data_IF_474709771682
#
_entry.id   IF_474709771682
#
_cell.length_a   1.000
_cell.length_b   1.000
_cell.length_c   1.000
_cell.angle_alpha   90.00
_cell.angle_beta   90.00
_cell.angle_gamma   90.00
#
_symmetry.space_group_name_H-M   'P 1'
#
loop_
_entity.id
_entity.type
_entity.pdbx_description
1 polymer ?
#
# COMPACT_ATOMS: atom_id res chain seq x y z
N UNK A 1 -17.79 -22.28 -19.10
CA UNK A 1 -17.52 -20.83 -19.58
C UNK A 1 -16.02 -20.50 -20.41
N UNK A 2 -16.00 -19.74 -20.82
CA UNK A 2 -14.82 -19.42 -21.76
C UNK A 2 -13.78 -19.32 -21.26
N UNK A 3 -12.85 -19.57 -21.66
CA UNK A 3 -11.49 -20.18 -20.59
C UNK A 3 -10.97 -19.14 -20.35
N UNK A 4 -10.69 -18.70 -19.38
CA UNK A 4 -9.59 -17.63 -18.65
C UNK A 4 -8.37 -18.03 -18.76
N UNK A 5 -7.40 -17.36 -19.59
CA UNK A 5 -6.52 -17.50 -19.45
C UNK A 5 -5.38 -16.50 -18.84
N UNK A 6 -4.60 -16.84 -18.26
CA UNK A 6 -3.57 -15.16 -17.69
C UNK A 6 -2.21 -15.39 -18.22
N UNK A 7 -1.65 -14.69 -18.35
CA UNK A 7 -0.50 -14.34 -18.72
C UNK A 7 0.13 -13.40 -17.31
N UNK A 8 0.76 -14.01 -16.45
CA UNK A 8 1.15 -12.94 -15.31
C UNK A 8 3.11 -12.27 -16.47
N UNK A 9 2.88 -11.00 -16.05
CA UNK A 9 4.39 -10.63 -16.15
C UNK A 9 5.14 -9.94 -15.43
N UNK A 10 6.09 -9.80 -14.91
CA UNK A 10 7.02 -9.22 -14.53
C UNK A 10 7.38 -10.61 -12.92
N UNK A 11 8.13 -10.18 -11.95
CA UNK A 11 8.75 -10.81 -11.31
C UNK A 11 9.16 -10.22 -10.07
N UNK A 12 7.98 -9.72 -9.39
CA UNK A 12 7.67 -9.57 -8.00
C UNK A 12 7.25 -10.64 -7.27
N UNK A 13 7.94 -10.73 -5.80
CA UNK A 13 7.54 -12.00 -4.84
C UNK A 13 5.68 -11.68 -4.54
N UNK A 14 4.83 -10.58 -4.39
CA UNK A 14 3.68 -10.91 -3.99
C UNK A 14 2.86 -11.61 -5.32
N UNK A 15 3.71 -10.90 -6.81
CA UNK A 15 3.34 -11.66 -8.25
C UNK A 15 2.92 -13.01 -7.91
N UNK A 16 4.13 -13.71 -7.83
CA UNK A 16 4.65 -15.01 -7.44
C UNK A 16 3.63 -15.75 -6.53
N UNK A 17 2.97 -15.40 -5.55
CA UNK A 17 2.43 -15.59 -4.49
C UNK A 17 0.63 -15.36 -5.07
N UNK A 18 0.55 -14.23 -6.02
CA UNK A 18 -0.82 -13.99 -7.06
C UNK A 18 -1.08 -15.25 -7.74
N UNK A 19 -0.25 -15.85 -8.56
CA UNK A 19 0.21 -16.68 -9.86
C UNK A 19 -0.25 -17.78 -9.26
N UNK A 20 0.45 -18.27 -7.38
CA UNK A 20 0.37 -19.63 -7.05
C UNK A 20 -1.46 -19.53 -6.29
N UNK A 21 -1.54 -18.77 -5.76
CA UNK A 21 -3.15 -18.48 -5.45
C UNK A 21 -4.40 -18.44 -6.28
N UNK A 22 -3.60 -18.09 -7.41
CA UNK A 22 -4.88 -18.17 -8.81
C UNK A 22 -4.71 -19.73 -8.88
N UNK A 23 -3.64 -20.15 -9.58
CA UNK A 23 -3.85 -21.98 -9.99
C UNK A 23 -3.84 -22.45 -8.88
N UNK A 24 -3.69 -22.93 -7.51
CA UNK A 24 -4.42 -23.06 -6.54
C UNK A 24 -6.43 -23.91 -6.55
N UNK A 25 -6.68 -22.66 -7.64
CA UNK A 25 -8.12 -22.02 -7.36
C UNK A 25 -8.81 -22.86 -8.67
N UNK A 26 -7.89 -23.31 -10.13
CA UNK A 26 -8.30 -23.73 -11.45
C UNK A 26 -8.06 -22.52 -12.44
N UNK A 27 -7.33 -21.52 -11.57
CA UNK A 27 -7.47 -20.54 -13.21
C UNK A 27 -5.81 -21.10 -13.86
N UNK A 28 -6.00 -20.95 -15.43
CA UNK A 28 -5.09 -21.14 -16.22
C UNK A 28 -4.08 -20.14 -16.41
N UNK A 29 -2.97 -20.36 -15.95
CA UNK A 29 -1.70 -19.21 -16.10
C UNK A 29 -0.69 -20.22 -17.03
N UNK A 30 -0.60 -19.09 -18.22
CA UNK A 30 0.06 -19.03 -19.09
C UNK A 30 1.52 -18.85 -19.06
N UNK A 31 2.82 -19.18 -19.60
CA UNK A 31 4.03 -19.14 -19.11
C UNK A 31 4.93 -18.00 -20.41
N UNK A 32 3.91 -18.07 -21.73
CA UNK A 32 4.17 -17.54 -23.01
C UNK A 32 3.32 -16.95 -23.46
N UNK A 33 3.34 -15.35 -24.08
CA UNK A 33 2.38 -14.93 -25.26
C UNK A 33 1.70 -15.82 -25.95
N UNK A 34 0.52 -15.97 -26.49
CA UNK A 34 -0.31 -16.87 -27.01
C UNK A 34 -1.41 -16.48 -27.03
N UNK A 35 -1.96 -17.06 -28.86
CA UNK A 35 -3.49 -16.01 -29.23
C UNK A 35 -4.72 -16.32 -28.25
N UNK A 36 -4.69 -17.49 -27.47
CA UNK A 36 -5.56 -17.28 -26.45
C UNK A 36 -5.46 -16.81 -25.01
N UNK A 37 -4.33 -16.17 -24.88
CA UNK A 37 -4.41 -14.74 -23.42
C UNK A 37 -5.59 -13.94 -23.76
N UNK A 38 -6.24 -14.18 -22.81
CA UNK A 38 -7.15 -13.33 -22.61
C UNK A 38 -7.21 -12.05 -21.33
N UNK A 39 -6.05 -12.32 -20.22
CA UNK A 39 -5.80 -11.10 -19.27
C UNK A 39 -4.27 -11.32 -19.10
N UNK A 40 -3.76 -10.61 -19.29
CA UNK A 40 -2.20 -9.95 -18.75
C UNK A 40 -2.31 -9.41 -17.21
N UNK A 41 -1.69 -9.93 -15.98
CA UNK A 41 -1.59 -10.13 -15.21
C UNK A 41 0.03 -9.35 -14.68
N UNK A 42 -0.41 -8.17 -14.32
CA UNK A 42 0.74 -6.91 -14.22
C UNK A 42 1.03 -7.24 -12.13
N UNK A 43 2.21 -7.03 -11.79
CA UNK A 43 1.97 -6.65 -10.68
C UNK A 43 1.61 -5.40 -10.25
N UNK A 44 1.41 -5.02 -8.84
CA UNK A 44 0.80 -3.87 -8.03
C UNK A 44 2.18 -3.16 -7.41
N UNK A 45 2.36 -1.75 -6.90
CA UNK A 45 2.18 -1.26 -8.59
C UNK A 45 3.03 -2.01 -9.88
N UNK A 46 2.42 -1.18 -10.95
CA UNK A 46 2.27 -2.37 -12.17
C UNK A 46 4.48 -1.66 -12.98
N UNK A 47 4.46 -0.39 -12.80
CA UNK A 47 5.99 0.03 -13.19
C UNK A 47 7.20 0.69 -12.65
N UNK A 48 8.06 0.73 -12.89
CA UNK A 48 9.05 1.03 -11.72
C UNK A 48 9.32 2.52 -12.29
N UNK A 49 10.07 3.60 -12.20
CA UNK A 49 10.00 4.93 -12.74
C UNK A 49 10.56 5.11 -14.18
N UNK A 50 11.05 4.44 -14.82
CA UNK A 50 11.83 4.57 -16.00
C UNK A 50 10.41 3.45 -17.03
N UNK A 51 9.64 3.04 -16.30
CA UNK A 51 8.22 2.84 -17.50
C UNK A 51 8.59 1.25 -17.62
N UNK A 52 9.83 0.16 -16.92
CA UNK A 52 9.87 -0.88 -17.49
C UNK A 52 8.75 -1.35 -16.07
N UNK A 53 8.05 -3.15 -16.36
CA UNK A 53 7.65 -4.06 -15.63
C UNK A 53 8.43 -4.29 -14.58
N UNK A 54 7.70 -3.94 -13.16
CA UNK A 54 8.21 -3.94 -11.85
C UNK A 54 8.39 -6.02 -12.01
N UNK A 55 10.39 -6.13 -11.10
CA UNK A 55 10.93 -7.32 -12.03
C UNK A 55 11.16 -7.87 -13.20
N UNK A 56 11.42 -7.05 -14.11
CA UNK A 56 12.07 -7.03 -15.36
C UNK A 56 10.56 -7.08 -16.70
N UNK A 57 10.89 -6.63 -17.32
CA UNK A 57 10.50 -6.73 -18.92
C UNK A 57 9.84 -5.47 -19.42
N UNK A 58 10.01 -5.24 -20.67
CA UNK A 58 9.06 -4.14 -22.11
C UNK A 58 7.75 -4.43 -21.96
N UNK A 59 6.79 -3.47 -21.56
CA UNK A 59 5.69 -4.30 -21.88
C UNK A 59 5.44 -3.58 -23.43
N UNK A 60 6.19 -3.01 -24.20
CA UNK A 60 5.27 -3.02 -25.73
C UNK A 60 5.89 -4.21 -26.31
N UNK A 61 7.23 -5.61 -26.03
CA UNK A 61 7.66 -6.33 -26.68
C UNK A 61 6.03 -7.46 -25.84
N UNK A 62 5.44 -7.58 -25.03
CA UNK A 62 4.67 -8.37 -24.40
C UNK A 62 3.64 -8.50 -25.11
N UNK A 63 3.30 -7.11 -25.44
CA UNK A 63 1.91 -6.57 -26.23
C UNK A 63 2.14 -6.91 -27.55
N UNK A 64 3.56 -7.09 -28.21
CA UNK A 64 3.29 -7.12 -30.02
C UNK A 64 3.03 -8.60 -30.09
N UNK A 65 2.95 -9.92 -29.14
CA UNK A 65 2.35 -11.25 -29.41
C UNK A 65 1.63 -11.15 -28.85
N UNK A 66 0.81 -10.61 -28.34
CA UNK A 66 -1.01 -10.46 -27.83
C UNK A 66 -1.82 -10.01 -28.43
N UNK A 67 -3.14 -10.57 -27.96
CA UNK A 67 -4.50 -9.74 -28.62
C UNK A 67 -5.04 -8.58 -28.15
N UNK A 68 -5.49 -8.13 -29.22
CA UNK A 68 -5.70 -6.45 -28.81
C UNK A 68 -6.83 -6.36 -28.06
N UNK A 69 -7.76 -7.37 -27.46
CA UNK A 69 -8.88 -7.11 -26.91
C UNK A 69 -8.55 -8.10 -25.68
N UNK A 70 -7.83 -7.86 -25.20
CA UNK A 70 -7.11 -8.77 -23.81
C UNK A 70 -7.42 -7.40 -22.60
N UNK A 71 -8.04 -7.74 -21.20
CA UNK A 71 -7.48 -7.62 -20.36
C UNK A 71 -6.58 -7.22 -19.60
N UNK A 72 -6.05 -5.76 -18.96
CA UNK A 72 -4.86 -6.35 -18.80
C UNK A 72 -5.06 -5.40 -17.09
N UNK A 73 -4.61 -6.07 -16.06
CA UNK A 73 -4.68 -6.02 -14.47
C UNK A 73 -3.67 -5.58 -14.38
N UNK A 74 -3.45 -4.69 -12.64
CA UNK A 74 -2.30 -4.43 -12.89
C UNK A 74 -2.87 -2.88 -11.42
N UNK A 75 -1.60 -2.06 -11.35
CA UNK A 75 -1.45 -1.10 -10.57
C UNK A 75 -0.95 0.21 -11.09
N UNK A 76 -1.44 1.32 -10.85
CA UNK A 76 -1.22 2.27 -11.60
C UNK A 76 -0.82 1.95 -13.01
N UNK A 77 -1.78 1.63 -14.06
CA UNK A 77 -1.89 1.50 -14.92
C UNK A 77 -1.75 2.61 -16.42
N UNK A 78 -1.19 3.63 -15.86
CA UNK A 78 -0.38 4.78 -16.61
C UNK A 78 0.43 4.57 -17.52
N UNK A 79 0.16 4.03 -18.63
CA UNK A 79 1.44 4.08 -19.56
C UNK A 79 1.06 3.81 -20.62
N UNK A 80 1.93 4.58 -21.91
CA UNK A 80 1.25 5.29 -23.02
C UNK A 80 1.40 3.60 -24.22
N UNK A 81 1.60 2.71 -23.96
CA UNK A 81 1.50 1.35 -24.53
C UNK A 81 0.34 0.74 -24.00
N UNK A 82 -0.71 1.15 -23.03
CA UNK A 82 -2.08 0.73 -22.73
C UNK A 82 -3.11 1.40 -23.29
N UNK A 83 -2.62 2.31 -23.77
CA UNK A 83 -3.67 2.88 -25.14
C UNK A 83 -4.64 2.07 -25.57
N UNK A 84 -6.00 2.05 -25.72
CA UNK A 84 -6.64 1.27 -26.46
C UNK A 84 -7.31 -0.13 -25.76
N UNK A 85 -6.50 -0.33 -24.46
CA UNK A 85 -6.69 -1.85 -23.99
C UNK A 85 -7.88 -1.26 -23.19
N UNK A 86 -8.41 -2.50 -22.33
CA UNK A 86 -9.68 -2.99 -21.41
C UNK A 86 -8.37 -2.89 -20.01
N UNK A 87 -8.63 -1.80 -19.16
CA UNK A 87 -7.56 -2.10 -17.96
C UNK A 87 -8.60 -1.99 -16.63
N UNK A 88 -8.05 -2.53 -15.71
CA UNK A 88 -8.67 -3.03 -14.67
C UNK A 88 -7.49 -2.46 -13.62
N UNK A 89 -7.22 -1.69 -13.00
CA UNK A 89 -6.48 -0.96 -12.02
C UNK A 89 -6.85 -1.06 -10.55
N UNK A 90 -6.08 -2.21 -10.05
CA UNK A 90 -6.56 -2.71 -8.84
C UNK A 90 -6.60 -1.46 -7.53
N UNK A 91 -5.20 -0.40 -8.00
CA UNK A 91 -5.07 0.55 -7.10
C UNK A 91 -6.31 1.68 -7.09
N UNK A 92 -7.17 1.68 -8.06
CA UNK A 92 -8.64 2.08 -7.95
C UNK A 92 -9.77 1.25 -7.31
N UNK A 93 -9.71 0.06 -7.39
CA UNK A 93 -10.36 -0.87 -7.14
C UNK A 93 -10.91 -0.20 -4.81
N UNK A 94 -11.94 0.15 -4.80
CA UNK A 94 -11.94 0.67 -3.06
C UNK A 94 -11.87 -0.85 -2.28
N UNK A 95 -12.03 -1.77 -2.19
CA UNK A 95 -12.21 -3.15 -1.83
C UNK A 95 -10.17 -3.58 -1.71
N UNK A 96 -9.91 -3.09 -2.99
CA UNK A 96 -8.50 -3.55 -2.54
C UNK A 96 -7.87 -2.62 -2.01
N UNK A 97 -7.84 -1.19 -2.56
CA UNK A 97 -7.06 -0.40 -1.62
C UNK A 97 -7.42 0.12 0.09
N UNK A 98 -8.53 -0.59 0.46
CA UNK A 98 -9.40 -0.60 1.96
C UNK A 98 -8.18 -2.09 2.49
N UNK A 99 -8.28 -2.64 2.03
CA UNK A 99 -7.53 -4.35 2.71
C UNK A 99 -5.89 -3.91 2.39
N UNK A 100 -5.69 -3.23 1.61
CA UNK A 100 -3.71 -3.10 1.09
C UNK A 100 -3.75 -2.03 2.49
N UNK A 101 -4.28 -1.00 2.48
CA UNK A 101 -4.18 0.22 3.90
C UNK A 101 -4.01 -0.53 5.47
N UNK A 102 -4.70 -2.05 5.48
CA UNK A 102 -4.54 -2.45 6.69
C UNK A 102 -3.07 -3.78 6.32
N UNK A 103 -2.96 -4.13 5.44
CA UNK A 103 -1.81 -4.74 5.07
C UNK A 103 -0.37 -3.74 5.68
N UNK A 104 -0.40 -3.01 4.71
CA UNK A 104 0.51 -1.87 4.80
C UNK A 104 0.76 -0.99 6.00
N UNK A 105 -0.40 -0.77 7.50
CA UNK A 105 -0.56 -0.52 8.48
C UNK A 105 0.15 -1.55 9.47
N UNK A 106 -0.11 -3.02 9.53
CA UNK A 106 1.04 -4.00 9.86
C UNK A 106 2.14 -4.23 10.01
N UNK A 107 2.66 -4.44 8.47
CA UNK A 107 3.77 -3.84 7.97
C UNK A 107 4.55 -2.85 8.95
N UNK A 108 3.76 -1.61 8.81
CA UNK A 108 4.92 -0.41 9.36
C UNK A 108 4.85 -0.84 10.93
N UNK A 109 4.05 -0.92 11.51
CA UNK A 109 3.70 -1.87 12.93
C UNK A 109 4.79 -2.73 12.93
N UNK A 110 5.34 -3.85 12.33
CA UNK A 110 6.60 -4.50 12.60
C UNK A 110 7.88 -3.73 12.27
N UNK A 111 7.89 -2.73 11.39
CA UNK A 111 8.84 -2.22 11.13
C UNK A 111 9.39 -1.36 12.32
N UNK A 112 8.59 -0.56 12.99
CA UNK A 112 8.88 0.01 13.80
C UNK A 112 9.33 -0.93 15.54
N UNK A 113 7.74 -1.82 15.65
CA UNK A 113 8.37 -2.92 16.77
C UNK A 113 9.78 -3.53 16.70
N UNK A 114 10.40 -3.69 15.26
CA UNK A 114 11.81 -4.17 15.39
C UNK A 114 13.05 -2.93 15.45
N UNK A 115 12.69 -1.51 15.60
CA UNK A 115 13.71 -1.17 16.18
C UNK A 115 12.85 -0.12 17.60
N UNK A 116 12.07 -0.40 17.88
CA UNK A 116 11.51 -0.16 19.68
C UNK A 116 12.00 -1.40 20.36
N UNK A 117 12.41 -0.11 21.50
CA UNK A 117 13.27 -0.81 22.62
C UNK A 117 12.29 -1.10 23.82
N UNK A 118 10.94 -1.08 23.49
CA UNK A 118 9.62 -0.91 24.62
C UNK A 118 8.45 -1.32 23.55
N UNK A 119 7.93 -2.01 24.52
CA UNK A 119 6.61 -2.86 23.95
C UNK A 119 5.64 -1.12 23.55
N UNK A 120 4.10 -1.62 23.14
CA UNK A 120 3.69 -1.20 22.87
C UNK A 120 2.61 -0.43 23.21
N UNK A 121 2.51 -1.25 24.43
CA UNK A 121 1.59 -0.83 25.56
C UNK A 121 2.43 0.41 26.75
N UNK A 122 1.34 1.56 26.63
CA UNK A 122 1.73 3.23 27.12
C UNK A 122 2.53 3.19 26.02
N UNK A 123 2.68 2.94 24.80
CA UNK A 123 3.78 3.67 23.98
C UNK A 123 2.87 4.86 23.32
N UNK A 124 3.47 6.21 23.28
CA UNK A 124 3.03 6.97 23.04
C UNK A 124 3.16 6.98 21.60
N UNK A 125 2.25 7.17 20.92
CA UNK A 125 2.49 7.42 18.78
C UNK A 125 1.49 7.99 18.38
N UNK A 126 2.21 9.06 17.67
CA UNK A 126 1.56 9.98 16.47
C UNK A 126 1.33 9.77 15.22
N UNK A 127 0.32 9.51 14.82
CA UNK A 127 0.14 9.19 13.09
C UNK A 127 -0.65 10.63 12.35
N UNK A 128 0.16 11.07 11.36
CA UNK A 128 -0.18 12.07 10.97
C UNK A 128 -1.05 11.80 9.40
N UNK A 129 -2.47 12.21 10.00
CA UNK A 129 -3.17 11.88 8.82
C UNK A 129 -4.06 10.78 9.45
N UNK A 130 -5.52 11.13 8.76
CA UNK A 130 -6.50 10.22 8.91
C UNK A 130 -7.00 9.58 7.93
N UNK A 131 -6.59 9.42 6.72
CA UNK A 131 -6.66 8.47 5.69
C UNK A 131 -7.05 6.59 6.07
N UNK A 132 -7.44 6.04 4.88
CA UNK A 132 -7.44 4.76 5.12
C UNK A 132 -6.39 3.85 5.75
N UNK A 133 -4.67 4.16 5.83
CA UNK A 133 -3.71 3.90 6.52
C UNK A 133 -3.72 4.18 8.18
N UNK A 134 -3.86 5.17 8.26
CA UNK A 134 -3.99 6.26 9.81
C UNK A 134 -5.18 5.34 10.24
N UNK A 135 -5.73 5.44 9.54
CA UNK A 135 -7.66 4.39 10.26
C UNK A 135 -6.98 3.05 11.18
N UNK A 136 -6.42 2.62 10.08
CA UNK A 136 -5.89 0.88 10.18
C UNK A 136 -4.55 1.21 11.11
N UNK A 137 -3.85 1.81 11.46
CA UNK A 137 -2.99 2.26 12.54
C UNK A 137 -3.31 2.47 13.98
N UNK A 138 -4.55 3.75 13.86
CA UNK A 138 -5.14 3.80 14.78
C UNK A 138 -5.49 2.59 15.65
N UNK A 139 -6.34 1.56 15.02
CA UNK A 139 -7.65 0.70 15.79
C UNK A 139 -6.03 -0.44 15.99
N UNK A 140 -5.02 -0.73 15.25
CA UNK A 140 -4.13 -1.54 15.92
C UNK A 140 -3.76 -1.89 16.60
N UNK A 141 -3.06 -0.25 16.94
CA UNK A 141 -1.75 0.10 17.77
C UNK A 141 -2.34 0.26 19.08
N UNK A 142 -4.16 0.73 19.10
CA UNK A 142 -4.86 0.86 20.24
C UNK A 142 -5.20 0.05 20.58
N UNK A 143 -5.47 -1.63 19.24
CA UNK A 143 -5.48 -2.84 20.40
C UNK A 143 -4.55 -3.51 21.28
N UNK A 144 -2.92 -3.22 20.94
CA UNK A 144 -1.52 -3.00 21.16
C UNK A 144 -1.60 -2.23 22.58
N UNK A 145 -2.11 -1.49 23.29
CA UNK A 145 -2.17 -0.36 24.44
C UNK A 145 -1.78 0.83 23.94
N UNK A 146 -1.16 1.14 22.92
CA UNK A 146 -0.57 2.67 22.38
C UNK A 146 -1.20 3.35 23.11
N UNK A 147 -0.44 4.53 23.46
CA UNK A 147 -1.38 5.89 23.31
C UNK A 147 -1.34 6.55 22.05
N UNK A 148 -2.53 6.33 21.56
CA UNK A 148 -2.76 6.68 19.88
C UNK A 148 -2.91 8.45 19.40
N UNK A 149 -2.19 9.26 19.35
CA UNK A 149 -2.31 9.93 18.92
C UNK A 149 -2.55 10.51 17.56
N UNK A 150 -3.92 11.33 16.87
CA UNK A 150 -4.19 11.09 15.59
C UNK A 150 -4.36 12.71 14.94
N UNK A 151 -3.85 13.15 13.70
CA UNK A 151 -3.71 14.42 13.38
C UNK A 151 -4.75 14.51 12.07
N UNK A 152 -5.48 15.01 12.31
CA UNK A 152 -6.61 15.71 11.02
C UNK A 152 -7.05 16.70 10.83
N UNK A 153 -7.31 17.06 9.86
CA UNK A 153 -7.74 18.10 9.12
C UNK A 153 -8.70 18.96 9.65
N UNK A 154 -10.06 18.31 9.59
CA UNK A 154 -10.96 18.04 9.65
C UNK A 154 -11.35 18.47 11.24
N UNK A 155 -12.25 19.30 11.47
CA UNK A 155 -12.97 19.00 13.04
C UNK A 155 -13.97 17.99 13.00
N UNK A 156 -14.61 17.44 12.15
CA UNK A 156 -15.79 16.48 12.14
C UNK A 156 -14.46 15.05 12.70
N UNK A 157 -13.71 15.15 11.67
CA UNK A 157 -12.62 13.46 11.69
C UNK A 157 -12.02 13.48 13.06
N UNK A 158 -11.45 14.55 14.10
CA UNK A 158 -11.12 14.82 15.26
C UNK A 158 -12.04 14.69 16.33
N UNK A 159 -13.27 14.96 16.13
CA UNK A 159 -14.60 14.50 16.65
C UNK A 159 -14.32 12.79 16.38
N UNK A 160 -14.21 12.02 15.53
CA UNK A 160 -14.69 11.05 15.45
C UNK A 160 -13.62 10.28 15.89
N UNK A 161 -12.23 10.64 15.68
CA UNK A 161 -11.15 10.11 16.44
C UNK A 161 -11.19 9.87 17.90
N UNK A 162 -11.64 10.89 18.61
CA UNK A 162 -12.08 11.09 20.56
C UNK A 162 -12.98 9.95 20.28
N UNK A 163 -14.07 9.74 19.55
CA UNK A 163 -15.61 8.76 19.93
C UNK A 163 -14.89 7.51 19.63
N UNK A 164 -14.01 7.39 18.90
CA UNK A 164 -13.31 6.05 19.09
C UNK A 164 -12.26 5.72 20.03
N UNK A 165 -11.70 6.83 20.75
CA UNK A 165 -11.22 6.50 22.20
C UNK A 165 -9.62 7.15 21.76
N UNK A 166 -9.20 7.64 20.74
CA UNK A 166 -7.84 8.15 20.56
C UNK A 166 -7.96 9.37 20.71
N UNK A 167 -6.82 10.33 21.13
CA UNK A 167 -6.86 11.79 21.13
C UNK A 167 -6.68 11.95 20.00
N UNK A 168 -6.84 13.26 19.41
CA UNK A 168 -6.91 14.06 17.82
C UNK A 168 -6.06 15.40 18.02
N UNK A 169 -5.22 15.33 17.60
CA UNK A 169 -4.88 16.77 17.09
C UNK A 169 -5.28 17.50 15.70
N UNK A 170 -5.06 19.01 15.48
CA UNK A 170 -4.84 19.25 14.40
C UNK A 170 -3.65 19.19 13.43
N UNK A 171 -3.18 19.07 12.05
CA UNK A 171 -2.49 18.57 11.65
C UNK A 171 -1.35 19.66 11.56
N UNK A 172 -1.92 21.03 11.66
CA UNK A 172 -1.11 22.01 11.28
C UNK A 172 -0.48 22.76 12.28
N UNK A 173 -0.85 21.46 13.99
CA UNK A 173 -0.23 22.24 15.33
C UNK A 173 0.30 20.74 16.15
N UNK A 174 1.37 20.09 15.52
CA UNK A 174 1.88 19.16 16.25
C UNK A 174 2.69 19.05 17.48
N UNK A 175 3.62 20.28 17.24
CA UNK A 175 4.56 20.61 18.04
C UNK A 175 4.17 20.22 19.70
N UNK A 176 3.55 20.48 20.19
CA UNK A 176 3.09 19.77 21.51
C UNK A 176 3.36 18.50 21.55
N UNK A 177 3.14 17.73 20.71
CA UNK A 177 3.01 16.33 21.18
C UNK A 177 4.68 15.85 20.59
N UNK A 178 5.01 16.55 19.46
CA UNK A 178 6.09 15.47 18.59
C UNK A 178 7.12 15.41 20.28
N UNK A 179 7.82 16.46 21.31
CA UNK A 179 8.34 15.81 22.18
C UNK A 179 8.39 14.52 22.99
N UNK A 180 6.80 14.23 22.82
CA UNK A 180 6.66 12.93 23.77
C UNK A 180 6.23 11.88 22.83
N UNK A 181 6.88 12.26 21.43
CA UNK A 181 6.53 10.68 20.72
C UNK A 181 7.41 9.58 20.82
N UNK A 182 7.67 8.26 20.81
CA UNK A 182 7.93 7.46 20.50
C UNK A 182 8.22 7.14 19.05
N UNK A 183 7.22 7.31 18.36
CA UNK A 183 7.07 6.51 16.76
C UNK A 183 6.05 8.09 16.62
N UNK A 184 6.48 8.22 15.18
CA UNK A 184 5.30 9.06 14.39
C UNK A 184 5.34 8.52 13.16
N UNK A 185 3.94 7.96 12.27
CA UNK A 185 3.86 7.94 11.10
C UNK A 185 3.39 8.71 10.27
N UNK A 186 3.86 9.01 9.07
CA UNK A 186 3.29 9.92 8.09
C UNK A 186 2.43 8.93 7.34
N UNK A 187 0.89 9.75 7.02
CA UNK A 187 0.73 8.77 6.33
C UNK A 187 0.18 10.01 4.50
N UNK A 188 -0.07 11.02 5.16
CA UNK A 188 -0.02 12.07 4.42
C UNK A 188 0.89 12.15 2.96
N UNK A 189 0.51 12.33 1.45
CA UNK A 189 1.86 12.63 0.74
C UNK A 189 1.87 14.19 0.27
N UNK A 190 1.72 14.70 1.05
CA UNK A 190 1.85 16.51 1.23
C UNK A 190 2.77 16.79 2.24
N UNK A 191 4.01 17.89 2.31
CA UNK A 191 5.02 18.35 3.00
C UNK A 191 4.33 18.48 4.22
N UNK A 192 4.39 17.98 5.94
CA UNK A 192 3.49 17.69 7.11
C UNK A 192 4.80 18.42 8.48
N UNK A 193 5.82 17.69 8.05
CA UNK A 193 7.15 18.11 9.14
C UNK A 193 8.10 18.86 8.28
N UNK A 194 8.46 20.00 8.96
CA UNK A 194 9.88 20.56 8.27
C UNK A 194 11.06 20.01 9.49
N UNK A 195 12.15 20.18 8.79
CA UNK A 195 13.44 20.06 9.33
C UNK A 195 13.22 20.30 11.06
N UNK A 196 12.98 21.59 11.19
CA UNK A 196 12.59 22.19 12.63
C UNK A 196 11.64 20.98 13.31
N UNK A 197 10.80 21.11 12.96
CA UNK A 197 9.46 19.96 13.77
C UNK A 197 10.39 18.78 13.82
N UNK A 198 10.84 17.87 12.89
CA UNK A 198 11.21 17.05 13.16
C UNK A 198 12.19 16.85 14.13
N UNK A 199 13.10 17.87 14.40
CA UNK A 199 14.25 18.10 15.36
C UNK A 199 13.77 18.24 16.38
N UNK A 200 12.03 18.13 17.69
CA UNK A 200 11.95 18.48 18.45
C UNK A 200 11.57 17.21 18.65
N UNK A 201 11.32 15.73 18.11
CA UNK A 201 10.94 14.49 18.41
C UNK A 201 12.13 14.01 19.69
N UNK A 202 11.80 13.31 20.71
CA UNK A 202 12.56 12.84 21.75
C UNK A 202 13.85 12.06 21.12
N UNK A 203 14.66 12.30 21.75
CA UNK A 203 16.44 11.38 21.00
C UNK A 203 15.69 9.95 20.85
N UNK A 204 16.19 9.39 19.65
CA UNK A 204 15.56 7.46 19.36
C UNK A 204 14.13 7.65 19.29
N UNK A 205 13.03 8.43 18.82
CA UNK A 205 11.97 8.38 18.23
C UNK A 205 12.02 8.08 16.85
N UNK A 206 11.35 7.56 16.73
CA UNK A 206 10.85 6.67 15.31
C UNK A 206 10.30 7.80 14.26
N UNK A 207 10.42 8.06 13.08
CA UNK A 207 10.11 8.79 12.39
C UNK A 207 10.24 7.76 11.18
N UNK A 208 8.83 7.79 10.64
CA UNK A 208 8.17 6.49 9.70
C UNK A 208 7.30 7.45 8.68
N UNK A 209 7.26 7.49 7.22
CA UNK A 209 6.92 8.03 6.54
C UNK A 209 6.70 7.25 5.46
N UNK A 210 5.02 6.73 5.37
CA UNK A 210 4.30 5.70 4.38
C UNK A 210 3.45 6.22 2.94
N UNK A 211 3.54 7.76 3.02
CA UNK A 211 2.64 8.00 2.08
C UNK A 211 3.78 7.73 0.98
N UNK A 212 3.04 8.08 -0.18
CA UNK A 212 3.81 8.40 -1.98
C UNK A 212 4.41 9.00 -1.98
N UNK A 213 4.50 10.27 -1.50
CA UNK A 213 5.26 11.28 -1.11
C UNK A 213 5.66 11.84 -0.16
N UNK A 214 7.35 11.60 0.22
CA UNK A 214 7.67 12.24 1.35
C UNK A 214 7.45 13.01 1.68
N UNK A 215 6.91 13.24 2.79
CA UNK A 215 6.30 14.36 3.72
C UNK A 215 6.63 14.94 4.84
N UNK A 216 7.76 14.13 5.16
CA UNK A 216 8.18 14.25 6.77
C UNK A 216 9.76 14.74 6.33
N UNK A 217 10.62 16.29 6.75
CA UNK A 217 11.39 16.51 6.52
C UNK A 217 12.73 16.01 7.39
N UNK A 218 14.01 15.73 7.49
CA UNK A 218 15.23 14.92 7.81
C UNK A 218 15.92 14.00 7.92
N UNK A 219 16.69 13.50 8.16
CA UNK A 219 17.99 12.69 7.83
C UNK A 219 17.57 10.99 8.84
N UNK A 220 17.18 11.32 9.49
CA UNK A 220 16.65 10.36 10.35
C UNK A 220 14.77 9.80 9.75
N UNK A 221 14.21 10.89 8.90
CA UNK A 221 12.86 9.90 8.53
C UNK A 221 13.61 9.25 7.32
N UNK A 222 12.64 7.63 7.95
CA UNK A 222 12.55 6.52 7.07
C UNK A 222 11.62 6.72 6.36
N UNK A 223 11.49 6.42 4.74
CA UNK A 223 10.41 6.72 4.14
C UNK A 223 10.47 5.09 3.54
N UNK A 224 9.61 4.60 3.73
CA UNK A 224 9.13 3.13 3.50
C UNK A 224 7.56 2.88 2.74
N UNK A 225 8.41 2.86 2.00
CA UNK A 225 7.36 2.71 0.35
C UNK A 225 6.99 0.87 0.00
N UNK A 226 5.91 0.67 -0.59
CA UNK A 226 5.98 -0.38 -1.21
C UNK A 226 5.87 -1.50 0.47
N UNK A 227 5.71 -1.26 1.12
CA UNK A 227 5.90 -2.44 2.94
C UNK A 227 5.25 -3.98 2.34
N UNK A 228 4.04 -4.07 1.55
CA UNK A 228 3.31 -4.74 1.84
C UNK A 228 3.84 -6.26 0.69
N UNK A 229 4.50 -5.63 -0.46
CA UNK A 229 5.05 -6.47 -1.34
C UNK A 229 6.52 -6.90 -0.77
N UNK A 230 6.68 -6.22 0.14
CA UNK A 230 8.33 -6.57 0.27
C UNK A 230 8.87 -7.47 1.62
N UNK A 231 7.28 -6.83 2.92
CA UNK A 231 7.77 -7.68 4.33
C UNK A 231 6.51 -8.74 4.04
N UNK A 232 5.28 -8.56 3.22
CA UNK A 232 4.40 -9.35 3.51
C UNK A 232 3.97 -9.60 2.19
N UNK A 233 4.64 -10.50 1.55
CA UNK A 233 4.46 -10.70 -0.30
C UNK A 233 3.50 -11.85 -0.39
N UNK A 234 3.26 -12.64 0.60
CA UNK A 234 2.17 -13.42 0.79
C UNK A 234 0.58 -13.04 0.53
N UNK A 235 0.72 -12.26 1.92
CA UNK A 235 -0.23 -11.22 2.03
C UNK A 235 -1.07 -10.26 0.97
N UNK A 236 -0.10 -9.83 0.83
CA UNK A 236 -0.23 -9.33 -0.98
C UNK A 236 -0.55 -9.49 -2.14
N UNK A 237 0.14 -11.03 -2.26
CA UNK A 237 -0.31 -11.84 -3.40
C UNK A 237 -2.08 -12.20 -3.12
N UNK A 238 -2.12 -13.12 -2.22
CA UNK A 238 -3.29 -13.53 -2.06
C UNK A 238 -5.05 -12.49 -1.82
N UNK A 239 -4.40 -10.84 -1.35
CA UNK A 239 -4.97 -9.87 -1.81
C UNK A 239 -5.33 -9.79 -3.31
N UNK A 240 -3.97 -10.06 -4.14
CA UNK A 240 -3.90 -9.23 -5.59
C UNK A 240 -5.00 -10.55 -6.28
N UNK A 241 -4.78 -11.91 -5.94
CA UNK A 241 -5.56 -13.15 -6.29
C UNK A 241 -6.98 -12.84 -5.97
N UNK A 242 -7.31 -12.89 -4.68
CA UNK A 242 -9.19 -12.23 -4.76
C UNK A 242 -9.54 -11.39 -5.05
N UNK A 243 -8.87 -10.33 -5.69
CA UNK A 243 -9.23 -9.24 -5.86
C UNK A 243 -9.38 -9.42 -7.70
N UNK A 244 -8.71 -9.71 -8.23
CA UNK A 244 -8.85 -10.22 -9.91
C UNK A 244 -9.92 -11.39 -9.94
N UNK A 245 -9.99 -12.39 -8.93
CA UNK A 245 -11.04 -13.82 -8.89
C UNK A 245 -12.16 -12.68 -9.11
N UNK A 246 -12.20 -11.72 -7.66
CA UNK A 246 -13.72 -11.10 -7.55
C UNK A 246 -13.99 -10.52 -9.18
N UNK A 247 -13.01 -9.61 -9.63
CA UNK A 247 -13.40 -8.82 -10.96
C UNK A 247 -14.06 -9.57 -11.58
N UNK A 248 -13.22 -10.41 -12.37
CA UNK A 248 -13.10 -11.21 -13.44
C UNK A 248 -14.40 -12.56 -13.27
N UNK A 249 -15.13 -12.79 -12.30
CA UNK A 249 -16.17 -13.47 -12.14
C UNK A 249 -17.37 -12.58 -11.68
N UNK A 250 -17.37 -11.97 -11.56
CA UNK A 250 -18.62 -11.00 -11.40
C UNK A 250 -19.34 -10.72 -12.83
N UNK A 251 -20.01 -11.69 -13.17
CA UNK A 251 -21.56 -11.72 -13.97
C UNK A 251 -21.98 -10.11 -13.97
N UNK A 252 -21.49 -9.59 -15.19
CA UNK A 252 -22.42 -8.58 -14.97
C UNK A 252 -24.03 -8.55 -15.06
#
# INVERSE_FOLDING_TARGET
MNGIYILPAGYTAALRYACKYLSDRGFQLLTDAAPDVTHLLLPVPSFESDGRIRGGGILEHILTDLPKDITIIGGNLDHPALSGYHMLDLLLDAEYVAKNAAITADCAIRLAGQQLPVIWDGCRVLILGWGRIGKCLAAQLKAMGAQVIVSARKESDRALIQALGCRSIETAKPEAELPHCRVVFNTIPEDVLSQEQTAMCQPGCLLIDLASKKGMAGKDVSHARGLPGKDTPESSGALIARTVIRIITRKE
#
